data_IF_595900313067
#
_entry.id   IF_595900313067
#
_cell.length_a   1.000
_cell.length_b   1.000
_cell.length_c   1.000
_cell.angle_alpha   90.00
_cell.angle_beta   90.00
_cell.angle_gamma   90.00
#
_symmetry.space_group_name_H-M   'P 1'
#
loop_
_entity.id
_entity.type
_entity.pdbx_description
1 polymer ?
#
# COMPACT_ATOMS: atom_id res chain seq x y z
N UNK A 1 20.64 13.19 19.65
CA UNK A 1 22.08 12.28 19.97
C UNK A 1 22.87 13.61 20.62
N UNK A 2 23.71 13.46 21.55
CA UNK A 2 24.23 14.16 22.22
C UNK A 2 25.96 13.78 22.18
N UNK A 3 26.54 14.70 22.51
CA UNK A 3 28.25 14.61 22.56
C UNK A 3 28.60 15.89 23.83
N UNK A 4 29.31 16.33 24.69
CA UNK A 4 30.05 16.86 25.07
C UNK A 4 31.85 17.16 25.26
N UNK A 5 32.44 18.26 24.89
CA UNK A 5 33.90 18.34 25.37
C UNK A 5 33.49 19.60 26.00
N UNK A 6 35.23 19.67 26.53
CA UNK A 6 35.82 20.12 27.77
C UNK A 6 36.46 21.91 26.99
N UNK A 7 37.48 23.06 27.58
CA UNK A 7 37.63 23.46 27.25
C UNK A 7 38.51 23.48 25.82
N UNK A 8 39.20 22.43 26.19
CA UNK A 8 40.72 22.12 25.31
C UNK A 8 40.15 21.39 24.23
N UNK A 9 38.53 21.12 23.83
CA UNK A 9 37.73 20.51 22.67
C UNK A 9 38.15 19.00 22.75
N UNK A 10 38.81 18.41 24.67
CA UNK A 10 38.44 16.81 24.37
C UNK A 10 37.31 16.42 25.07
N UNK A 11 37.20 15.16 24.01
CA UNK A 11 35.63 14.90 24.75
C UNK A 11 35.47 14.06 25.90
N UNK A 12 34.59 14.47 26.78
CA UNK A 12 34.30 14.09 27.88
C UNK A 12 32.89 13.15 28.35
N UNK A 13 32.35 13.53 27.30
CA UNK A 13 31.03 12.71 27.50
C UNK A 13 30.08 12.33 25.99
N UNK A 14 29.59 11.40 26.28
CA UNK A 14 28.16 11.28 25.07
C UNK A 14 27.92 9.77 24.78
N UNK A 15 26.66 10.10 24.31
CA UNK A 15 25.38 9.36 24.52
C UNK A 15 25.57 7.81 23.75
N UNK A 16 24.87 6.97 24.11
CA UNK A 16 25.28 5.71 23.67
C UNK A 16 25.40 5.70 21.86
N UNK A 17 24.12 6.47 21.62
CA UNK A 17 23.69 6.65 20.50
C UNK A 17 24.58 7.40 19.24
N UNK A 18 25.80 8.63 19.88
CA UNK A 18 26.45 9.13 19.05
C UNK A 18 28.14 8.07 18.94
N UNK A 19 27.98 7.18 20.23
CA UNK A 19 29.07 6.57 20.36
C UNK A 19 28.80 5.37 18.73
N UNK A 20 27.39 4.82 18.77
CA UNK A 20 27.15 3.74 17.94
C UNK A 20 27.21 4.33 16.55
N UNK A 21 27.00 5.56 16.71
CA UNK A 21 26.90 6.39 14.98
C UNK A 21 28.39 6.94 15.02
N UNK A 22 29.02 6.22 15.44
CA UNK A 22 30.80 6.56 14.61
C UNK A 22 31.48 5.10 14.78
N UNK A 23 30.70 4.14 15.01
CA UNK A 23 31.41 3.03 14.56
C UNK A 23 31.81 1.99 16.03
N UNK A 24 31.43 2.43 17.45
CA UNK A 24 32.54 2.32 18.27
C UNK A 24 30.92 1.83 19.30
N UNK A 25 31.51 0.84 20.28
CA UNK A 25 30.43 -0.18 21.23
C UNK A 25 30.91 0.62 22.59
N UNK A 26 31.98 1.36 23.02
CA UNK A 26 32.26 1.79 24.45
C UNK A 26 32.94 3.63 24.14
N UNK A 27 32.42 4.12 24.78
CA UNK A 27 33.53 5.38 25.17
C UNK A 27 35.06 5.28 25.46
N UNK A 28 35.26 4.70 26.01
CA UNK A 28 36.54 4.60 25.79
C UNK A 28 37.52 3.93 24.89
N UNK A 29 36.57 3.29 23.74
CA UNK A 29 37.06 2.42 22.46
C UNK A 29 37.27 3.81 21.32
N UNK A 30 36.44 4.59 21.49
CA UNK A 30 35.73 6.19 20.92
C UNK A 30 37.15 7.22 21.19
N UNK A 31 37.47 7.36 22.44
CA UNK A 31 38.33 8.07 23.39
C UNK A 31 39.93 7.95 22.36
N UNK A 32 40.56 6.77 22.20
CA UNK A 32 41.33 6.03 22.08
C UNK A 32 41.67 6.23 20.24
N UNK A 33 40.73 6.54 19.76
CA UNK A 33 40.66 6.57 18.40
C UNK A 33 40.80 8.17 17.96
N UNK A 34 40.61 9.19 19.10
CA UNK A 34 40.89 10.77 18.71
C UNK A 34 40.11 10.98 17.70
N UNK A 35 38.65 10.49 17.14
CA UNK A 35 37.82 10.69 16.08
C UNK A 35 37.27 12.25 16.26
N UNK A 36 37.19 13.14 17.23
CA UNK A 36 36.94 14.61 17.17
C UNK A 36 37.78 15.08 16.20
N UNK A 37 39.02 15.02 16.29
CA UNK A 37 39.71 15.67 15.60
C UNK A 37 39.41 15.94 14.10
N UNK A 38 39.15 15.14 13.52
CA UNK A 38 37.94 14.95 12.26
C UNK A 38 36.87 15.58 12.31
N UNK A 39 36.06 16.11 13.14
CA UNK A 39 34.67 16.47 13.49
C UNK A 39 35.08 17.90 12.49
N UNK A 40 34.51 18.38 11.47
CA UNK A 40 34.33 19.82 10.86
C UNK A 40 33.08 20.45 11.29
N UNK A 41 33.60 21.28 11.89
CA UNK A 41 32.14 22.49 12.76
C UNK A 41 31.92 23.71 12.20
N UNK A 42 31.04 23.61 11.16
CA UNK A 42 30.53 24.96 11.06
C UNK A 42 29.47 25.53 11.19
N UNK A 43 28.98 26.74 11.43
CA UNK A 43 28.41 27.59 12.00
C UNK A 43 27.04 27.03 12.89
N UNK A 44 26.19 25.75 12.17
CA UNK A 44 25.02 25.01 12.85
C UNK A 44 25.14 23.67 11.98
N UNK A 45 26.48 23.20 11.29
CA UNK A 45 26.47 21.49 11.07
C UNK A 45 27.64 21.64 11.44
N UNK A 46 27.44 19.70 11.61
CA UNK A 46 28.74 19.01 11.71
C UNK A 46 28.61 18.28 10.48
N UNK A 47 30.02 18.29 9.69
CA UNK A 47 30.24 17.27 8.87
C UNK A 47 31.74 16.51 9.42
N UNK A 48 31.18 14.74 9.63
CA UNK A 48 32.56 14.33 10.01
C UNK A 48 33.04 13.50 8.62
N UNK A 49 34.27 13.12 7.87
CA UNK A 49 34.58 12.22 7.31
C UNK A 49 35.56 11.62 7.64
N UNK A 50 34.53 10.33 8.07
CA UNK A 50 35.44 8.99 8.11
C UNK A 50 35.96 8.61 6.36
N UNK A 51 37.01 7.70 6.25
CA UNK A 51 37.69 6.83 5.52
C UNK A 51 36.33 6.11 4.64
N UNK A 52 35.63 5.21 5.01
CA UNK A 52 34.57 4.66 4.54
C UNK A 52 33.07 5.25 4.70
N UNK A 53 32.76 6.50 5.96
CA UNK A 53 31.26 7.09 6.32
C UNK A 53 31.39 8.76 6.50
N UNK A 54 30.72 9.28 5.55
CA UNK A 54 30.23 10.83 5.78
C UNK A 54 29.16 11.16 6.43
N UNK A 55 29.25 11.54 7.49
CA UNK A 55 27.89 12.26 8.79
C UNK A 55 27.96 13.73 8.63
N UNK A 56 26.39 13.76 7.92
CA UNK A 56 26.27 15.46 8.33
C UNK A 56 25.06 15.45 9.54
N UNK A 57 25.14 16.73 10.29
CA UNK A 57 24.24 16.30 11.33
C UNK A 57 24.15 18.20 11.51
N UNK A 58 22.75 18.41 11.83
CA UNK A 58 22.69 19.75 12.70
C UNK A 58 23.02 19.94 13.79
N UNK A 59 23.42 21.26 14.58
CA UNK A 59 23.92 21.25 15.79
C UNK A 59 23.49 22.37 16.62
N UNK A 60 23.12 21.86 17.82
CA UNK A 60 22.86 22.93 18.96
C UNK A 60 23.84 22.99 20.26
N UNK A 61 25.04 23.90 20.09
CA UNK A 61 25.42 24.01 21.59
C UNK A 61 24.64 24.50 22.79
N UNK A 62 25.04 24.28 23.61
CA UNK A 62 24.82 24.56 25.07
C UNK A 62 26.17 24.71 25.92
N UNK A 63 26.32 25.81 26.76
CA UNK A 63 27.32 25.81 27.41
C UNK A 63 27.00 25.51 29.12
N UNK A 64 27.63 24.68 29.40
CA UNK A 64 26.93 24.26 31.26
C UNK A 64 28.32 24.61 31.79
N UNK A 65 28.36 25.39 32.95
CA UNK A 65 29.22 25.48 33.69
C UNK A 65 29.26 24.96 35.24
N UNK A 66 30.35 23.97 35.34
CA UNK A 66 30.68 23.26 36.06
C UNK A 66 31.43 24.13 37.70
N UNK A 67 31.53 23.73 38.56
CA UNK A 67 32.30 24.02 39.38
C UNK A 67 33.99 24.13 38.65
N UNK A 68 34.41 23.79 38.14
CA UNK A 68 35.97 23.68 38.29
C UNK A 68 36.25 23.82 36.48
N UNK A 69 35.26 23.52 35.51
CA UNK A 69 35.30 23.76 34.64
C UNK A 69 34.13 24.12 33.62
N UNK A 70 34.20 24.72 32.69
CA UNK A 70 32.97 24.64 31.27
C UNK A 70 33.24 23.58 30.48
N UNK A 71 31.74 22.70 30.36
CA UNK A 71 31.81 21.95 29.41
C UNK A 71 30.44 22.49 28.41
N UNK A 72 31.05 22.01 27.47
CA UNK A 72 30.06 22.73 26.06
C UNK A 72 29.44 21.33 25.66
N UNK A 73 28.21 21.01 25.53
CA UNK A 73 27.43 20.25 25.45
C UNK A 73 26.60 20.34 24.22
N UNK A 74 26.82 19.59 23.09
CA UNK A 74 25.85 19.52 21.75
C UNK A 74 25.18 18.30 21.65
N UNK A 75 24.22 19.06 20.81
CA UNK A 75 23.02 18.37 20.20
C UNK A 75 23.18 18.15 18.96
N UNK A 76 23.06 16.81 18.46
CA UNK A 76 22.54 16.57 16.98
C UNK A 76 21.22 16.15 16.34
N UNK A 77 21.07 16.86 15.72
CA UNK A 77 19.58 16.62 15.07
C UNK A 77 19.57 16.28 12.96
N UNK A 78 19.10 15.63 12.51
CA UNK A 78 19.03 15.38 11.15
C UNK A 78 20.40 14.93 11.08
N UNK A 79 20.42 13.79 11.13
CA UNK A 79 21.71 13.05 11.47
C UNK A 79 21.57 12.05 9.52
N UNK A 80 22.26 12.41 8.87
CA UNK A 80 22.19 12.20 7.30
C UNK A 80 23.38 11.29 7.46
N UNK A 81 23.70 9.85 7.16
CA UNK A 81 24.79 9.31 6.91
C UNK A 81 24.91 8.85 5.76
N UNK A 82 26.42 9.00 4.61
CA UNK A 82 26.59 8.99 3.85
C UNK A 82 27.99 7.60 3.29
N UNK A 83 27.25 6.29 3.66
CA UNK A 83 28.75 5.45 3.10
C UNK A 83 29.20 5.44 2.13
N UNK A 84 30.44 5.87 1.73
CA UNK A 84 31.06 5.03 0.14
C UNK A 84 32.02 3.60 0.04
N UNK A 85 31.44 2.58 0.90
CA UNK A 85 32.03 1.07 1.01
C UNK A 85 30.85 0.63 1.51
N UNK A 86 30.01 -0.36 0.78
CA UNK A 86 29.45 -1.66 0.84
C UNK A 86 30.30 -2.27 1.53
N UNK A 87 30.17 -2.36 2.73
CA UNK A 87 31.28 -3.32 3.51
C UNK A 87 29.87 -4.31 4.58
N UNK A 88 30.34 -4.83 4.67
CA UNK A 88 29.12 -6.08 5.14
C UNK A 88 29.03 -5.47 6.73
N UNK A 89 27.39 -5.03 6.35
CA UNK A 89 26.84 -4.73 7.86
C UNK A 89 26.29 -6.54 8.19
N UNK A 90 26.99 -7.27 9.11
CA UNK A 90 26.86 -7.99 9.47
C UNK A 90 25.47 -7.75 10.28
N UNK A 91 24.37 -7.32 9.85
CA UNK A 91 23.08 -7.24 9.85
C UNK A 91 22.73 -9.14 10.27
N UNK A 92 22.20 -9.10 11.87
CA UNK A 92 22.22 -10.74 11.70
C UNK A 92 20.46 -10.35 11.64
N UNK A 93 20.18 -10.35 10.46
CA UNK A 93 18.99 -10.31 9.76
C UNK A 93 18.52 -12.09 9.47
N UNK A 94 17.45 -12.22 10.35
CA UNK A 94 17.19 -13.65 10.31
C UNK A 94 16.28 -13.84 8.70
N UNK A 95 16.87 -14.74 7.66
CA UNK A 95 16.04 -14.81 6.57
C UNK A 95 14.53 -15.27 6.65
N UNK A 96 13.50 -14.76 6.36
CA UNK A 96 12.58 -15.26 6.36
C UNK A 96 12.09 -15.52 4.98
N UNK A 97 11.66 -17.15 5.67
CA UNK A 97 11.78 -18.34 4.63
C UNK A 97 10.59 -18.70 4.32
N UNK A 98 9.81 -18.66 3.10
CA UNK A 98 8.64 -19.11 2.51
C UNK A 98 8.41 -20.60 1.84
N UNK A 99 8.12 -21.35 2.70
CA UNK A 99 7.99 -22.51 1.98
C UNK A 99 7.12 -22.23 0.35
N UNK A 100 7.95 -22.90 -0.10
CA UNK A 100 6.91 -22.41 -1.69
C UNK A 100 6.06 -23.76 -1.96
N UNK A 101 6.40 -24.93 -1.62
CA UNK A 101 5.97 -26.06 -1.99
C UNK A 101 4.07 -26.05 -0.79
N UNK A 102 4.62 -25.61 0.19
CA UNK A 102 3.44 -25.34 1.14
C UNK A 102 2.25 -23.83 0.71
N UNK A 103 2.40 -22.65 0.70
CA UNK A 103 2.09 -21.74 -0.05
C UNK A 103 1.56 -21.87 -1.53
N UNK A 104 2.10 -21.77 -2.11
CA UNK A 104 1.71 -22.65 -3.81
C UNK A 104 0.71 -23.82 -3.95
N UNK A 105 0.77 -24.33 -2.68
CA UNK A 105 -0.35 -25.56 -2.55
C UNK A 105 -1.67 -25.02 -1.96
N UNK A 106 -1.76 -24.11 -1.05
CA UNK A 106 -2.68 -23.26 0.03
C UNK A 106 -2.84 -22.63 -1.47
N UNK A 107 -2.81 -21.75 -2.50
CA UNK A 107 -3.08 -20.66 -3.56
C UNK A 107 -3.35 -21.39 -4.59
N UNK A 108 -3.36 -22.77 -4.40
CA UNK A 108 -3.56 -23.77 -5.99
C UNK A 108 -2.44 -23.46 -6.82
N UNK A 109 -1.74 -23.06 -7.07
CA UNK A 109 -0.91 -22.72 -8.05
C UNK A 109 0.91 -23.85 -7.81
N UNK A 110 1.18 -24.02 -9.04
CA UNK A 110 2.62 -24.34 -9.40
C UNK A 110 3.64 -23.96 -8.01
N UNK A 111 4.63 -24.69 -8.00
CA UNK A 111 5.45 -24.21 -7.34
C UNK A 111 6.02 -23.05 -7.97
N UNK A 112 6.73 -23.42 -9.28
CA UNK A 112 7.42 -22.84 -10.24
C UNK A 112 6.34 -21.22 -10.62
N UNK A 113 5.23 -21.38 -10.44
CA UNK A 113 4.54 -20.03 -10.69
C UNK A 113 4.37 -19.54 -9.46
N UNK A 114 4.45 -20.03 -8.54
CA UNK A 114 4.57 -19.44 -7.38
C UNK A 114 5.83 -18.56 -6.99
N UNK A 115 6.54 -19.19 -7.36
CA UNK A 115 8.38 -18.02 -7.74
C UNK A 115 8.26 -17.13 -8.75
N UNK A 116 7.17 -17.21 -9.76
CA UNK A 116 7.52 -16.61 -10.83
C UNK A 116 6.39 -15.39 -10.06
N UNK A 117 5.62 -15.54 -9.37
CA UNK A 117 4.54 -14.44 -9.01
C UNK A 117 4.66 -13.48 -8.11
N UNK A 118 6.17 -14.73 -6.80
CA UNK A 118 7.04 -13.42 -6.16
C UNK A 118 8.18 -12.82 -6.59
N UNK A 119 8.54 -13.16 -7.77
CA UNK A 119 9.89 -12.66 -8.19
C UNK A 119 9.14 -11.34 -9.09
N UNK A 120 8.08 -11.23 -9.51
CA UNK A 120 6.97 -10.42 -10.29
C UNK A 120 6.44 -9.24 -8.95
N UNK A 121 6.32 -9.76 -7.76
CA UNK A 121 5.55 -8.85 -6.98
C UNK A 121 6.65 -8.05 -6.91
N UNK A 122 8.31 -8.64 -6.00
CA UNK A 122 9.55 -8.42 -5.91
C UNK A 122 9.43 -7.01 -6.76
N UNK A 123 9.75 -7.85 -8.05
CA UNK A 123 9.76 -6.46 -9.44
C UNK A 123 8.97 -5.17 -9.26
N UNK A 124 8.26 -5.86 -8.93
CA UNK A 124 6.43 -4.52 -8.85
C UNK A 124 6.81 -3.70 -7.60
N UNK A 125 7.70 -3.78 -6.50
CA UNK A 125 7.81 -3.14 -5.26
C UNK A 125 8.87 -2.45 -5.83
N UNK A 126 10.22 -2.63 -6.41
CA UNK A 126 11.51 -2.13 -6.69
C UNK A 126 10.68 -1.52 -7.73
N UNK A 127 9.97 -1.35 -8.55
CA UNK A 127 9.49 -0.16 -9.99
C UNK A 127 8.60 0.78 -9.00
N UNK A 128 7.48 0.84 -8.08
CA UNK A 128 6.63 1.46 -7.45
C UNK A 128 7.58 2.21 -6.38
N UNK A 129 9.06 2.28 -5.82
CA UNK A 129 9.52 2.31 -4.90
C UNK A 129 8.92 4.39 -4.49
N UNK A 130 9.54 5.16 -5.94
CA UNK A 130 9.23 6.18 -5.78
C UNK A 130 7.95 6.66 -5.20
N UNK A 131 7.17 5.83 -6.05
CA UNK A 131 5.23 6.04 -5.41
C UNK A 131 4.85 5.78 -4.25
N UNK A 132 5.52 4.40 -3.47
CA UNK A 132 5.58 4.13 -2.02
C UNK A 132 5.94 5.27 -1.43
N UNK A 133 7.41 5.64 -1.55
CA UNK A 133 7.69 7.45 -0.84
C UNK A 133 6.81 8.26 -1.09
N UNK A 134 6.29 8.16 -1.77
CA UNK A 134 5.28 9.63 -2.37
C UNK A 134 3.80 8.99 -1.49
N UNK A 135 3.76 8.19 -0.95
CA UNK A 135 2.43 7.54 0.03
C UNK A 135 1.09 7.89 -1.42
N UNK A 136 1.48 6.78 -2.23
CA UNK A 136 0.87 6.57 -3.16
C UNK A 136 -0.31 5.94 -3.01
N UNK A 137 -1.80 5.85 -2.26
CA UNK A 137 -2.67 5.26 -2.15
C UNK A 137 -2.73 3.55 -2.98
N UNK A 138 -3.38 3.90 -4.38
CA UNK A 138 -2.90 2.83 -5.35
C UNK A 138 -2.02 1.73 -5.51
N UNK A 139 -0.45 1.78 -4.95
CA UNK A 139 0.48 1.27 -4.73
C UNK A 139 0.28 0.71 -3.93
N UNK A 140 0.11 1.39 -2.71
CA UNK A 140 0.52 0.89 -1.16
C UNK A 140 -0.46 -0.49 -1.26
N UNK A 141 -2.20 -0.26 -1.99
CA UNK A 141 -3.60 -1.06 -2.22
C UNK A 141 -2.82 -2.15 -3.13
N UNK A 142 -2.49 -1.82 -3.87
CA UNK A 142 -2.03 -3.25 -4.89
C UNK A 142 -0.48 -3.73 -4.37
N UNK A 143 0.20 -3.55 -3.25
CA UNK A 143 1.71 -4.12 -3.12
C UNK A 143 0.90 -4.96 -1.94
N UNK A 144 0.20 -4.66 -1.39
CA UNK A 144 -0.94 -5.18 0.04
C UNK A 144 -1.57 -6.48 -0.52
N UNK A 145 -2.24 -6.69 -1.67
CA UNK A 145 -2.85 -7.39 -2.32
C UNK A 145 -2.01 -8.28 -2.75
N UNK A 146 -0.92 -8.26 -3.36
CA UNK A 146 -0.14 -9.21 -3.54
C UNK A 146 0.65 -9.56 -2.79
N UNK A 147 1.13 -9.06 -1.55
CA UNK A 147 1.67 -9.78 -0.42
C UNK A 147 0.94 -10.59 0.33
N UNK A 148 -0.62 -10.08 0.54
CA UNK A 148 -1.75 -11.02 0.79
C UNK A 148 -1.55 -12.22 0.15
N UNK A 149 -1.96 -12.32 -0.80
CA UNK A 149 -2.10 -13.66 -2.27
C UNK A 149 -0.77 -14.21 -2.18
N UNK A 150 0.33 -13.87 -1.78
CA UNK A 150 1.75 -14.50 -1.49
C UNK A 150 1.81 -15.01 0.07
N UNK A 151 0.71 -14.91 0.76
CA UNK A 151 0.57 -15.05 1.89
C UNK A 151 2.25 -14.78 3.21
N UNK A 152 2.37 -13.38 2.66
CA UNK A 152 3.23 -12.93 3.83
C UNK A 152 2.49 -11.56 4.52
N UNK A 153 2.73 -11.82 5.42
CA UNK A 153 1.17 -11.10 6.43
C UNK A 153 2.31 -9.40 6.53
N UNK A 154 3.58 -10.31 7.34
CA UNK A 154 4.49 -8.89 7.79
C UNK A 154 4.74 -7.75 6.67
N UNK A 155 4.58 -8.12 5.65
CA UNK A 155 5.17 -7.15 4.37
C UNK A 155 3.94 -6.49 4.17
N UNK A 156 2.55 -6.89 4.49
CA UNK A 156 1.39 -6.40 4.09
C UNK A 156 1.26 -5.71 5.24
N UNK A 157 1.27 -6.24 6.58
CA UNK A 157 1.68 -4.81 7.97
C UNK A 157 2.19 -3.66 7.58
N UNK A 158 3.60 -3.53 6.89
CA UNK A 158 4.57 -2.97 6.55
C UNK A 158 3.82 -2.03 5.97
N UNK A 159 3.17 -1.77 4.63
CA UNK A 159 2.49 -1.36 3.18
C UNK A 159 1.19 -0.62 3.86
N UNK A 160 0.53 -1.33 5.03
CA UNK A 160 -0.67 -0.19 5.65
C UNK A 160 0.08 0.70 6.65
N UNK A 161 1.09 0.26 7.32
CA UNK A 161 1.89 1.06 8.04
C UNK A 161 2.62 2.04 7.43
N UNK A 162 2.70 2.28 6.24
CA UNK A 162 3.32 3.47 5.04
C UNK A 162 2.14 3.71 4.76
N UNK A 163 0.76 3.09 4.38
CA UNK A 163 -0.47 4.03 4.33
C UNK A 163 -0.88 5.08 4.93
N UNK A 164 -0.98 4.75 6.46
CA UNK A 164 -0.86 6.00 6.88
C UNK A 164 -0.15 6.72 7.58
N UNK A 165 0.92 6.60 7.64
CA UNK A 165 1.83 7.13 8.03
C UNK A 165 1.96 8.91 7.34
N UNK A 166 2.17 10.07 8.00
CA UNK A 166 2.42 11.13 7.17
C UNK A 166 3.89 10.88 6.84
N UNK A 167 4.10 11.96 5.45
CA UNK A 167 5.48 11.83 4.35
C UNK A 167 6.31 11.85 5.08
N UNK A 168 6.66 12.74 6.47
CA UNK A 168 7.86 12.76 7.19
C UNK A 168 8.45 11.48 7.79
N UNK A 169 7.19 10.09 8.05
CA UNK A 169 7.90 9.26 8.81
C UNK A 169 8.03 7.87 8.39
N UNK A 170 7.21 7.93 6.78
CA UNK A 170 6.95 6.74 5.61
C UNK A 170 8.50 6.27 5.36
N UNK A 171 9.57 7.03 5.40
CA UNK A 171 10.31 6.68 4.80
C UNK A 171 11.49 5.48 5.70
N UNK A 172 11.77 5.83 6.67
CA UNK A 172 12.12 4.94 7.67
C UNK A 172 11.32 3.34 7.68
N UNK A 173 9.50 2.84 6.93
CA UNK A 173 8.71 2.30 7.00
C UNK A 173 9.29 1.45 5.54
N UNK A 174 9.65 2.57 4.81
CA UNK A 174 9.93 1.95 3.44
C UNK A 174 11.03 1.41 3.11
N UNK A 175 11.78 1.50 4.21
CA UNK A 175 13.53 1.33 4.32
C UNK A 175 13.09 -0.34 4.73
N UNK A 176 12.36 0.28 5.85
CA UNK A 176 11.84 -1.41 6.57
C UNK A 176 11.27 -2.57 5.52
N UNK A 177 10.09 -1.99 4.31
CA UNK A 177 9.69 -2.59 3.90
C UNK A 177 10.70 -3.39 2.96
N UNK A 178 11.23 -2.03 2.24
CA UNK A 178 12.24 -3.51 1.26
C UNK A 178 13.91 -3.80 2.12
N UNK A 179 14.24 -3.92 3.28
CA UNK A 179 14.77 -4.54 4.28
C UNK A 179 14.22 -6.20 4.17
N UNK A 180 12.50 -6.08 4.78
CA UNK A 180 12.14 -7.35 4.51
C UNK A 180 11.96 -8.11 3.36
N UNK A 181 12.06 -7.35 2.42
CA UNK A 181 11.83 -8.11 1.12
C UNK A 181 13.08 -8.36 0.59
N UNK A 182 14.10 -8.26 0.76
CA UNK A 182 15.50 -8.76 0.73
C UNK A 182 15.78 -10.00 1.33
N UNK A 183 14.90 -10.00 2.78
CA UNK A 183 14.99 -10.82 3.51
C UNK A 183 14.41 -12.15 3.25
N UNK A 184 13.37 -12.30 2.25
CA UNK A 184 12.39 -13.36 1.70
C UNK A 184 13.55 -14.20 1.22
N UNK A 185 13.25 -15.64 1.83
CA UNK A 185 14.52 -16.86 0.66
C UNK A 185 13.12 -18.00 0.91
N UNK A 186 13.31 -18.70 -0.62
CA UNK A 186 12.53 -20.17 -0.41
C UNK A 186 13.49 -21.21 -0.40
N UNK A 187 14.85 -20.78 -0.02
CA UNK A 187 15.64 -22.13 0.67
C UNK A 187 15.42 -22.02 2.27
N UNK A 188 15.18 -23.00 2.67
CA UNK A 188 15.11 -23.67 3.82
C UNK A 188 16.70 -23.28 4.92
N UNK A 189 16.40 -22.80 5.60
CA UNK A 189 17.56 -22.20 6.45
C UNK A 189 18.51 -23.34 7.47
N UNK A 190 19.46 -23.45 7.53
CA UNK A 190 20.28 -24.71 8.39
C UNK A 190 19.48 -24.23 9.67
N UNK A 191 18.82 -24.89 10.69
CA UNK A 191 18.23 -24.55 11.86
C UNK A 191 16.48 -24.30 12.02
N UNK A 192 16.06 -24.18 10.96
CA UNK A 192 15.15 -23.75 10.69
C UNK A 192 13.89 -24.65 11.28
N UNK A 193 13.13 -24.79 12.29
CA UNK A 193 12.29 -25.70 12.81
C UNK A 193 10.53 -24.80 12.11
N UNK A 194 10.25 -26.30 11.77
CA UNK A 194 8.69 -25.58 10.57
C UNK A 194 7.58 -25.24 11.32
N UNK A 195 7.65 -24.38 12.71
CA UNK A 195 6.65 -23.83 13.63
C UNK A 195 7.41 -22.47 13.86
N UNK A 196 8.40 -22.25 12.86
CA UNK A 196 9.22 -20.69 12.85
C UNK A 196 8.03 -19.77 11.99
N UNK A 197 6.76 -19.91 11.59
CA UNK A 197 6.36 -19.34 10.40
C UNK A 197 5.77 -18.64 11.07
N UNK A 198 6.52 -18.02 11.89
CA UNK A 198 6.06 -15.92 12.19
C UNK A 198 4.27 -16.10 12.89
N UNK A 199 4.36 -16.73 13.67
CA UNK A 199 3.75 -16.30 15.25
C UNK A 199 4.55 -16.58 16.09
N UNK A 200 4.97 -15.25 16.47
CA UNK A 200 5.44 -15.00 17.89
C UNK A 200 4.17 -15.45 18.74
N UNK A 201 4.92 -16.60 19.22
CA UNK A 201 4.11 -16.74 20.85
C UNK A 201 4.70 -16.53 22.00
N UNK A 202 3.78 -16.03 22.66
CA UNK A 202 3.57 -15.59 24.08
C UNK A 202 4.48 -14.03 24.98
N UNK A 203 4.35 -13.23 24.35
CA UNK A 203 3.93 -12.21 25.51
C UNK A 203 2.97 -11.17 25.57
N UNK A 204 2.26 -10.91 26.56
CA UNK A 204 0.73 -10.92 27.10
C UNK A 204 -0.04 -9.60 26.41
N UNK A 205 0.84 -9.70 24.68
CA UNK A 205 0.17 -8.38 23.96
C UNK A 205 -1.03 -8.27 23.08
N UNK A 206 -1.20 -9.44 22.73
CA UNK A 206 -2.63 -10.48 21.97
C UNK A 206 -3.85 -9.73 22.54
N UNK A 207 -3.87 -9.75 22.98
CA UNK A 207 -5.51 -8.64 23.53
C UNK A 207 -5.50 -7.39 23.43
N UNK A 208 -4.08 -6.66 23.07
CA UNK A 208 -3.94 -4.81 22.86
C UNK A 208 -4.09 -5.19 20.91
N UNK A 209 -3.39 -6.24 20.59
CA UNK A 209 -2.82 -6.12 19.16
C UNK A 209 -4.32 -6.37 18.44
N UNK A 210 -5.26 -7.44 19.21
CA UNK A 210 -7.08 -7.22 18.23
C UNK A 210 -7.70 -6.15 18.42
N UNK A 211 -7.35 -5.40 19.49
CA UNK A 211 -7.98 -4.58 20.48
C UNK A 211 -7.30 -3.19 19.43
N UNK A 212 -6.11 -3.47 19.00
CA UNK A 212 -5.50 -2.13 18.38
C UNK A 212 -5.91 -2.51 16.81
N UNK A 213 -5.95 -3.15 16.17
CA UNK A 213 -6.60 -3.46 15.06
C UNK A 213 -8.24 -3.46 15.38
N UNK A 214 -8.90 -3.66 16.04
CA UNK A 214 -10.57 -2.76 16.31
C UNK A 214 -10.69 -1.57 16.52
N UNK A 215 -9.65 -1.10 17.28
CA UNK A 215 -9.79 0.91 17.78
C UNK A 215 -9.64 1.12 16.59
N UNK A 216 -8.38 0.79 15.85
CA UNK A 216 -7.85 1.29 14.71
C UNK A 216 -8.62 1.33 13.38
N UNK A 217 -9.87 0.21 13.38
CA UNK A 217 -11.17 0.16 12.30
C UNK A 217 -12.23 1.26 12.84
N UNK A 218 -12.15 1.31 14.15
CA UNK A 218 -12.68 2.57 14.28
C UNK A 218 -12.09 4.45 14.40
N UNK A 219 -10.92 3.95 14.33
CA UNK A 219 -10.06 5.36 13.89
C UNK A 219 -10.28 6.00 12.48
N UNK A 220 -10.65 4.70 11.60
CA UNK A 220 -10.81 5.15 10.37
C UNK A 220 -11.67 5.57 9.70
N UNK A 221 -12.51 4.88 10.22
CA UNK A 221 -14.13 5.05 10.32
C UNK A 221 -14.64 6.49 10.63
N UNK A 222 -13.93 7.54 11.81
CA UNK A 222 -13.68 8.75 12.54
C UNK A 222 -13.17 9.75 11.45
N UNK A 223 -12.47 9.51 11.01
CA UNK A 223 -11.42 10.40 10.37
C UNK A 223 -11.97 10.55 8.83
N UNK A 224 -12.81 9.40 8.02
CA UNK A 224 -13.46 9.67 6.98
C UNK A 224 -14.59 10.60 7.53
N UNK A 225 -14.68 10.53 8.42
CA UNK A 225 -16.52 11.48 8.78
C UNK A 225 -16.23 12.99 8.98
N UNK A 226 -14.58 12.96 9.51
CA UNK A 226 -14.13 14.43 9.79
C UNK A 226 -13.69 15.00 8.41
N UNK A 227 -13.00 14.25 7.28
CA UNK A 227 -12.76 15.07 5.93
C UNK A 227 -14.31 14.85 5.29
N UNK A 228 -15.37 14.38 5.33
CA UNK A 228 -16.19 14.97 4.87
C UNK A 228 -17.05 15.88 5.39
N UNK A 229 -17.06 16.16 6.47
CA UNK A 229 -17.66 17.61 7.21
C UNK A 229 -16.96 19.27 7.14
N UNK A 230 -15.53 18.76 6.55
CA UNK A 230 -14.79 19.74 6.31
C UNK A 230 -15.05 20.54 4.58
N UNK A 231 -14.97 18.91 3.77
CA UNK A 231 -15.70 19.70 2.10
C UNK A 231 -17.00 19.63 2.70
N UNK A 232 -17.79 20.01 2.77
CA UNK A 232 -19.36 20.02 2.94
C UNK A 232 -19.93 21.45 3.04
N UNK A 233 -18.31 22.12 3.70
CA UNK A 233 -18.60 23.68 4.12
C UNK A 233 -17.84 24.84 3.11
N UNK A 234 -17.45 24.08 2.34
CA UNK A 234 -16.74 25.01 1.20
C UNK A 234 -17.64 25.02 0.08
N UNK A 235 -18.68 24.46 -0.59
CA UNK A 235 -19.31 24.05 -1.63
C UNK A 235 -20.67 24.82 -1.81
N UNK A 236 -20.72 26.43 -1.06
CA UNK A 236 -21.82 26.67 -1.64
C UNK A 236 -21.48 28.41 -2.36
N UNK A 237 -20.78 28.32 -2.75
CA UNK A 237 -21.34 29.93 -3.83
C UNK A 237 -19.92 29.76 -5.18
N UNK A 238 -20.82 29.97 -6.10
CA UNK A 238 -20.61 30.39 -7.51
C UNK A 238 -20.19 30.19 -8.85
N UNK A 239 -21.27 29.63 -9.64
CA UNK A 239 -20.93 29.64 -10.82
C UNK A 239 -19.80 30.33 -11.83
N UNK A 240 -19.20 29.79 -13.01
CA UNK A 240 -18.97 30.74 -14.45
C UNK A 240 -17.80 29.80 -14.68
N UNK A 241 -17.47 29.25 -15.53
CA UNK A 241 -16.68 29.40 -17.04
C UNK A 241 -16.87 30.91 -17.93
N UNK A 242 -15.84 30.82 -18.80
CA UNK A 242 -14.69 29.60 -19.41
C UNK A 242 -13.09 30.66 -19.70
N UNK A 243 -12.50 29.61 -20.01
CA UNK A 243 -11.42 30.02 -21.33
C UNK A 243 -10.39 28.76 -21.35
N UNK A 244 -10.18 28.64 -22.54
CA UNK A 244 -9.56 27.51 -23.35
C UNK A 244 -7.81 28.50 -23.00
N UNK A 245 -7.00 27.51 -22.90
CA UNK A 245 -5.10 27.74 -23.37
C UNK A 245 -4.62 26.64 -23.38
N UNK A 246 -4.32 26.08 -24.50
CA UNK A 246 -3.07 25.47 -25.01
C UNK A 246 -1.88 24.94 -24.72
N UNK A 247 -1.34 23.77 -24.72
CA UNK A 247 -0.32 23.14 -24.86
C UNK A 247 1.34 23.27 -23.85
N UNK A 248 1.53 21.96 -22.87
CA UNK A 248 2.99 21.69 -23.73
C UNK A 248 2.89 20.41 -23.45
N UNK A 249 2.90 19.12 -24.65
CA UNK A 249 4.06 18.30 -24.96
C UNK A 249 5.25 17.95 -24.13
N UNK A 250 5.86 16.92 -24.21
CA UNK A 250 6.23 15.61 -25.15
C UNK A 250 6.91 15.09 -24.21
N UNK A 251 7.70 13.37 -24.27
CA UNK A 251 6.99 13.24 -25.71
C UNK A 251 6.91 11.17 -25.24
N UNK A 252 6.03 10.15 -25.73
CA UNK A 252 6.27 9.12 -25.79
C UNK A 252 6.93 8.82 -27.43
N UNK A 253 8.46 8.13 -27.26
CA UNK A 253 8.83 7.20 -28.38
C UNK A 253 8.47 5.47 -28.16
N UNK A 254 7.40 5.65 -29.40
CA UNK A 254 7.36 4.48 -30.26
C UNK A 254 8.25 3.24 -30.43
N UNK A 255 7.43 1.98 -30.24
CA UNK A 255 7.69 1.58 -31.08
C UNK A 255 6.45 0.21 -30.43
N UNK A 256 5.61 -0.27 -30.70
CA UNK A 256 5.45 -0.95 -33.01
C UNK A 256 3.95 -0.81 -33.06
N UNK A 257 4.05 -0.43 -34.79
CA UNK A 257 2.59 -0.57 -35.32
C UNK A 257 2.01 -1.60 -35.40
N UNK A 258 0.82 -1.60 -35.33
CA UNK A 258 0.30 -2.08 -36.84
C UNK A 258 -1.25 -1.30 -37.43
N UNK A 259 -0.91 -1.81 -38.49
CA UNK A 259 -2.44 -0.64 -39.23
C UNK A 259 -3.70 -1.35 -39.57
N UNK A 260 -4.80 -0.46 -39.27
CA UNK A 260 -6.09 -1.04 -39.83
C UNK A 260 -6.65 0.52 -39.74
N UNK A 261 -6.58 1.62 -41.05
CA UNK A 261 -7.46 2.66 -41.52
C UNK A 261 -9.11 1.39 -41.66
N UNK A 262 -10.07 1.80 -41.05
CA UNK A 262 -11.20 1.50 -41.60
C UNK A 262 -12.27 2.52 -41.43
N UNK A 263 -13.03 3.07 -42.54
CA UNK A 263 -13.24 4.25 -42.73
C UNK A 263 -14.86 5.19 -41.69
N UNK A 264 -14.87 5.89 -40.91
CA UNK A 264 -15.81 6.89 -40.51
C UNK A 264 -16.49 7.68 -41.58
N UNK A 265 -17.72 6.65 -41.92
CA UNK A 265 -19.05 7.44 -42.29
C UNK A 265 -19.75 8.23 -41.42
N UNK A 266 -20.30 9.27 -41.72
CA UNK A 266 -20.80 10.29 -40.86
C UNK A 266 -22.29 9.52 -40.44
N UNK A 267 -22.79 9.55 -39.14
CA UNK A 267 -24.32 8.97 -38.61
C UNK A 267 -25.16 10.03 -39.12
N UNK A 268 -26.11 10.16 -39.55
CA UNK A 268 -27.23 11.34 -38.83
C UNK A 268 -28.27 11.21 -38.07
N UNK A 269 -28.95 12.60 -37.70
CA UNK A 269 -29.49 12.63 -36.82
C UNK A 269 -31.31 11.90 -36.83
N UNK A 270 -31.20 11.90 -35.60
CA UNK A 270 -32.92 11.32 -34.85
C UNK A 270 -33.23 9.54 -35.25
N UNK A 271 -33.08 9.28 -33.96
CA UNK A 271 -34.00 7.98 -33.39
C UNK A 271 -33.89 8.33 -32.14
N UNK A 272 -34.98 9.08 -31.41
CA UNK A 272 -35.76 8.69 -30.27
C UNK A 272 -35.83 7.05 -29.74
N UNK A 273 -34.71 6.61 -29.19
CA UNK A 273 -35.54 5.35 -28.54
C UNK A 273 -35.67 5.44 -27.10
N UNK A 274 -36.78 5.09 -26.25
CA UNK A 274 -36.51 4.94 -24.69
C UNK A 274 -35.07 4.23 -24.48
N UNK A 275 -34.47 5.36 -23.33
CA UNK A 275 -33.43 4.67 -23.14
C UNK A 275 -33.52 3.91 -21.85
N UNK A 276 -33.16 2.75 -22.45
CA UNK A 276 -32.77 2.03 -21.04
C UNK A 276 -31.83 2.53 -19.95
N UNK A 277 -32.58 2.32 -18.56
CA UNK A 277 -31.67 3.01 -17.66
C UNK A 277 -31.79 2.27 -16.29
N UNK A 278 -31.17 2.22 -15.44
CA UNK A 278 -31.08 1.17 -14.10
C UNK A 278 -31.34 1.77 -13.37
N UNK A 279 -31.95 3.05 -13.10
CA UNK A 279 -32.01 3.81 -11.81
C UNK A 279 -33.31 3.74 -10.97
N UNK A 280 -34.55 2.71 -11.98
CA UNK A 280 -35.57 2.66 -11.50
C UNK A 280 -36.07 1.28 -11.16
N UNK A 281 -34.72 0.20 -11.09
CA UNK A 281 -34.89 -1.01 -10.65
C UNK A 281 -34.74 -1.21 -9.33
N UNK A 282 -35.81 -2.08 -9.12
CA UNK A 282 -36.22 -2.67 -7.48
C UNK A 282 -35.32 -3.85 -6.71
N UNK A 283 -34.73 -3.63 -5.65
CA UNK A 283 -34.27 -4.47 -4.87
C UNK A 283 -34.91 -6.20 -4.87
N UNK A 284 -33.93 -7.42 -5.75
CA UNK A 284 -33.91 -8.43 -5.72
C UNK A 284 -33.56 -9.14 -4.68
N UNK A 285 -34.09 -9.92 -3.79
CA UNK A 285 -33.91 -11.24 -2.47
C UNK A 285 -32.29 -11.64 -2.52
N UNK A 286 -31.34 -11.61 -2.15
CA UNK A 286 -30.06 -12.16 -2.47
C UNK A 286 -29.70 -12.85 -0.71
N UNK A 287 -29.35 -13.98 -1.20
CA UNK A 287 -28.65 -15.08 0.34
C UNK A 287 -27.53 -15.20 0.58
N UNK A 288 -27.07 -13.07 0.66
CA UNK A 288 -25.66 -13.49 1.38
C UNK A 288 -25.59 -13.14 2.53
N UNK A 289 -24.19 -14.46 3.26
CA UNK A 289 -23.60 -13.78 4.74
C UNK A 289 -22.34 -13.75 4.75
N UNK A 290 -21.95 -12.42 5.14
CA UNK A 290 -20.25 -11.95 4.91
C UNK A 290 -19.65 -12.81 6.19
N UNK A 291 -20.34 -13.72 7.11
CA UNK A 291 -19.89 -14.58 7.95
C UNK A 291 -19.22 -15.60 7.33
N UNK A 292 -20.24 -16.68 6.83
CA UNK A 292 -20.15 -17.57 5.97
C UNK A 292 -18.87 -17.72 4.55
N UNK A 293 -18.98 -16.54 4.10
CA UNK A 293 -17.75 -16.25 3.01
C UNK A 293 -16.52 -16.09 3.90
N UNK A 294 -16.73 -15.26 4.72
CA UNK A 294 -15.39 -15.05 6.25
C UNK A 294 -15.14 -16.57 6.37
N UNK A 295 -16.19 -17.16 7.02
CA UNK A 295 -15.24 -19.07 6.92
C UNK A 295 -14.77 -19.46 6.13
N UNK A 296 -15.17 -19.63 4.62
CA UNK A 296 -15.10 -19.99 3.89
C UNK A 296 -13.65 -19.77 3.29
N UNK A 297 -13.51 -18.69 3.34
CA UNK A 297 -12.37 -17.56 2.22
C UNK A 297 -11.21 -17.60 3.39
N UNK A 298 -11.61 -18.44 4.47
CA UNK A 298 -10.19 -18.55 6.03
C UNK A 298 -9.85 -16.98 6.33
N UNK A 299 -10.63 -16.17 5.74
CA UNK A 299 -10.19 -14.25 6.15
C UNK A 299 -11.24 -13.69 8.01
N UNK A 300 -11.23 -12.46 8.38
CA UNK A 300 -11.57 -11.77 9.33
C UNK A 300 -13.37 -11.60 8.54
N UNK A 301 -14.48 -11.42 9.27
CA UNK A 301 -15.56 -11.28 8.66
C UNK A 301 -15.49 -9.65 8.38
N UNK A 302 -14.91 -8.58 8.91
CA UNK A 302 -14.54 -7.17 8.79
C UNK A 302 -13.93 -7.46 8.16
N UNK A 303 -13.15 -7.94 6.90
CA UNK A 303 -12.11 -7.86 5.48
C UNK A 303 -13.28 -8.48 5.07
N UNK A 304 -13.95 -9.41 4.90
CA UNK A 304 -15.01 -9.68 3.93
C UNK A 304 -15.68 -8.55 3.20
N UNK A 305 -16.45 -7.79 4.62
CA UNK A 305 -17.21 -6.73 4.70
C UNK A 305 -16.40 -5.72 3.57
N UNK A 306 -15.27 -5.27 4.30
CA UNK A 306 -14.45 -4.15 3.50
C UNK A 306 -14.37 -4.70 2.18
N UNK A 307 -14.19 -5.68 1.90
CA UNK A 307 -14.07 -6.34 0.00
C UNK A 307 -15.61 -5.86 -0.30
N UNK A 308 -16.25 -6.48 0.07
CA UNK A 308 -18.00 -5.81 -0.28
C UNK A 308 -18.09 -4.78 -0.41
N UNK A 309 -17.70 -3.63 0.38
CA UNK A 309 -18.00 -2.39 -0.07
C UNK A 309 -16.85 -1.63 -1.30
N UNK A 310 -15.80 -2.22 -1.17
CA UNK A 310 -15.19 -2.20 -2.83
C UNK A 310 -15.56 -2.81 -3.69
N UNK A 311 -16.19 -3.60 -3.76
CA UNK A 311 -16.63 -4.29 -5.19
C UNK A 311 -18.26 -3.81 -5.32
N UNK A 312 -18.86 -3.14 -3.76
CA UNK A 312 -20.09 -2.05 -4.35
C UNK A 312 -19.83 -0.71 -5.05
N UNK A 313 -18.48 -0.27 -4.17
CA UNK A 313 -17.97 1.19 -5.33
C UNK A 313 -17.75 0.59 -6.71
N UNK A 314 -16.87 -0.41 -7.22
CA UNK A 314 -16.79 -1.27 -8.10
C UNK A 314 -17.52 -1.07 -9.35
N UNK A 315 -18.66 -1.65 -8.49
CA UNK A 315 -19.90 -1.94 -9.60
C UNK A 315 -20.35 -0.63 -10.12
N UNK A 316 -20.56 0.21 -8.67
CA UNK A 316 -21.20 1.51 -9.70
C UNK A 316 -20.38 2.35 -9.91
N UNK A 317 -19.28 2.15 -10.20
CA UNK A 317 -18.32 2.92 -11.20
C UNK A 317 -18.47 2.14 -12.78
N UNK A 318 -18.57 0.86 -12.34
CA UNK A 318 -18.98 -0.22 -13.62
C UNK A 318 -20.32 -0.36 -14.36
N UNK A 319 -21.14 0.44 -13.61
CA UNK A 319 -22.44 0.64 -13.72
C UNK A 319 -22.54 1.42 -15.34
N UNK A 320 -22.24 2.59 -14.97
CA UNK A 320 -21.85 3.19 -15.91
C UNK A 320 -21.69 3.19 -17.63
N UNK A 321 -20.47 2.54 -17.15
CA UNK A 321 -19.70 1.70 -18.43
C UNK A 321 -20.79 0.44 -19.40
N UNK A 322 -21.39 -0.17 -18.15
CA UNK A 322 -21.76 -1.52 -18.87
C UNK A 322 -23.47 -0.43 -19.48
N UNK A 323 -23.70 0.47 -18.52
CA UNK A 323 -25.06 0.40 -20.06
C UNK A 323 -23.92 1.86 -21.13
N UNK A 324 -23.20 2.43 -21.54
CA UNK A 324 -22.66 2.82 -22.26
C UNK A 324 -22.23 1.70 -23.36
N UNK A 325 -21.97 0.65 -22.79
CA UNK A 325 -21.60 -0.42 -24.00
C UNK A 325 -22.74 -0.75 -24.66
N UNK A 326 -23.67 -0.76 -23.61
CA UNK A 326 -25.12 -1.85 -23.78
C UNK A 326 -25.80 -0.52 -25.20
N UNK A 327 -25.44 0.99 -25.20
CA UNK A 327 -26.40 1.96 -25.96
C UNK A 327 -25.49 2.24 -27.33
N UNK A 328 -24.38 1.48 -27.11
CA UNK A 328 -23.16 1.23 -28.50
C UNK A 328 -23.29 -0.04 -28.76
N UNK A 329 -23.88 -1.18 -28.33
CA UNK A 329 -24.04 -2.44 -28.83
C UNK A 329 -22.57 -3.06 -28.93
N UNK A 330 -21.82 -2.66 -28.34
CA UNK A 330 -20.55 -3.24 -27.55
C UNK A 330 -20.26 -4.55 -26.87
N UNK A 331 -20.77 -5.99 -27.50
CA UNK A 331 -20.92 -6.85 -26.85
C UNK A 331 -19.72 -7.56 -26.40
N UNK A 332 -18.16 -6.81 -26.76
CA UNK A 332 -17.29 -7.73 -26.53
C UNK A 332 -17.10 -7.09 -25.38
N UNK A 333 -17.18 -5.37 -25.42
CA UNK A 333 -16.64 -5.02 -23.59
C UNK A 333 -18.08 -5.51 -23.21
N UNK A 334 -18.98 -5.36 -23.22
CA UNK A 334 -20.02 -6.53 -21.68
C UNK A 334 -19.63 -7.79 -21.58
N UNK A 335 -18.85 -8.58 -22.35
CA UNK A 335 -18.78 -9.71 -22.38
C UNK A 335 -17.07 -9.42 -21.28
N UNK A 336 -16.29 -8.53 -21.68
CA UNK A 336 -14.93 -8.14 -20.69
C UNK A 336 -15.99 -8.13 -19.33
N UNK A 337 -16.69 -6.66 -18.79
CA UNK A 337 -17.11 -6.50 -17.69
C UNK A 337 -17.67 -7.36 -17.10
N UNK A 338 -18.60 -8.17 -17.88
CA UNK A 338 -19.29 -9.32 -17.39
C UNK A 338 -18.19 -10.44 -16.50
N UNK A 339 -17.37 -10.88 -17.07
CA UNK A 339 -16.03 -11.82 -16.49
C UNK A 339 -15.44 -11.09 -15.83
N UNK A 340 -15.03 -9.70 -15.49
CA UNK A 340 -14.44 -9.16 -14.55
C UNK A 340 -15.11 -8.93 -13.23
N UNK A 341 -16.53 -8.47 -13.02
CA UNK A 341 -17.33 -8.23 -12.25
C UNK A 341 -17.61 -9.72 -11.49
N UNK A 342 -17.57 -10.89 -12.32
CA UNK A 342 -17.89 -12.33 -12.23
C UNK A 342 -17.19 -12.65 -11.29
N UNK A 343 -15.77 -12.55 -11.74
CA UNK A 343 -14.18 -12.60 -10.75
C UNK A 343 -14.19 -12.52 -9.38
N UNK A 344 -14.61 -10.75 -8.93
CA UNK A 344 -14.97 -10.52 -8.05
C UNK A 344 -15.89 -10.78 -7.09
N UNK A 345 -17.25 -10.93 -7.90
CA UNK A 345 -18.31 -11.88 -6.69
C UNK A 345 -18.29 -12.92 -6.37
N UNK A 346 -17.86 -13.91 -7.18
CA UNK A 346 -17.14 -15.23 -7.01
C UNK A 346 -16.18 -15.37 -6.11
N UNK A 347 -15.09 -14.23 -5.76
CA UNK A 347 -13.66 -14.19 -4.76
C UNK A 347 -14.62 -14.17 -3.65
N UNK A 348 -16.10 -13.27 -3.76
CA UNK A 348 -16.49 -12.70 -2.13
C UNK A 348 -17.81 -13.79 -1.59
N UNK A 349 -17.69 -14.72 -2.50
CA UNK A 349 -19.07 -15.66 -2.17
C UNK A 349 -20.23 -14.99 -2.27
N UNK A 350 -20.42 -14.00 -3.45
CA UNK A 350 -21.64 -13.68 -3.87
C UNK A 350 -22.17 -14.51 -4.77
N UNK A 351 -22.62 -15.76 -4.64
CA UNK A 351 -23.00 -16.59 -5.76
C UNK A 351 -23.89 -16.31 -6.85
N UNK A 352 -25.20 -15.45 -6.31
CA UNK A 352 -26.23 -15.35 -6.98
C UNK A 352 -26.03 -14.03 -8.15
N UNK A 353 -25.07 -13.48 -7.58
CA UNK A 353 -24.28 -12.37 -8.53
C UNK A 353 -23.74 -12.48 -9.56
N UNK A 354 -22.46 -13.41 -9.20
CA UNK A 354 -21.64 -14.31 -9.58
C UNK A 354 -22.43 -15.22 -11.12
N UNK A 355 -23.51 -15.69 -10.45
CA UNK A 355 -24.30 -16.23 -11.79
C UNK A 355 -24.85 -15.82 -12.75
N UNK A 356 -25.66 -14.60 -12.33
CA UNK A 356 -26.03 -13.60 -13.51
C UNK A 356 -25.32 -13.00 -14.42
N UNK A 357 -23.66 -12.68 -13.75
CA UNK A 357 -22.61 -12.19 -13.99
C UNK A 357 -21.81 -12.85 -15.30
N UNK A 358 -22.44 -14.47 -14.87
CA UNK A 358 -22.16 -15.02 -16.44
C UNK A 358 -22.60 -15.13 -17.13
N UNK A 359 -23.78 -15.39 -16.97
CA UNK A 359 -25.76 -15.11 -17.75
C UNK A 359 -25.11 -13.99 -18.67
N UNK A 360 -24.13 -13.04 -18.40
CA UNK A 360 -23.87 -11.47 -19.10
C UNK A 360 -22.72 -11.94 -20.03
N UNK A 361 -21.70 -12.81 -19.16
CA UNK A 361 -20.49 -12.87 -20.03
C UNK A 361 -20.96 -13.83 -21.32
N UNK A 362 -21.73 -14.60 -21.24
CA UNK A 362 -21.83 -15.78 -22.53
C UNK A 362 -23.20 -15.26 -23.12
N UNK A 363 -23.45 -14.47 -23.36
CA UNK A 363 -24.96 -13.71 -23.62
C UNK A 363 -24.51 -13.43 -24.98
N UNK A 364 -25.17 -14.14 -25.95
CA UNK A 364 -25.41 -14.04 -27.30
C UNK A 364 -26.42 -13.33 -28.10
N UNK A 365 -26.90 -13.26 -27.27
CA UNK A 365 -28.78 -12.12 -27.56
C UNK A 365 -28.78 -11.20 -27.20
N UNK A 366 -28.55 -9.77 -27.71
CA UNK A 366 -28.79 -8.52 -27.20
C UNK A 366 -30.05 -8.28 -26.18
N UNK A 367 -30.77 -9.02 -27.27
CA UNK A 367 -32.76 -8.41 -26.40
C UNK A 367 -32.45 -9.13 -25.08
N UNK A 368 -31.40 -10.34 -24.47
CA UNK A 368 -31.85 -10.41 -23.12
C UNK A 368 -31.02 -9.61 -22.19
N UNK A 369 -30.19 -8.94 -22.70
CA UNK A 369 -29.31 -8.08 -21.78
C UNK A 369 -30.02 -7.27 -20.88
N UNK A 370 -31.39 -6.36 -21.69
CA UNK A 370 -31.59 -5.64 -20.60
C UNK A 370 -32.40 -6.09 -19.46
N UNK A 371 -33.13 -7.45 -19.66
CA UNK A 371 -33.56 -8.19 -18.33
C UNK A 371 -32.62 -8.59 -17.09
N UNK A 372 -31.48 -9.02 -18.04
CA UNK A 372 -29.92 -9.73 -17.40
C UNK A 372 -29.34 -8.08 -16.47
N UNK A 373 -29.39 -7.37 -16.89
CA UNK A 373 -28.51 -5.84 -16.74
C UNK A 373 -29.73 -5.18 -15.42
N UNK A 374 -30.95 -5.74 -15.42
CA UNK A 374 -31.83 -5.64 -14.62
C UNK A 374 -32.02 -6.31 -13.25
N UNK A 375 -32.12 -7.40 -13.67
CA UNK A 375 -31.59 -8.81 -12.54
C UNK A 375 -30.39 -8.53 -11.81
N UNK A 376 -29.47 -7.90 -12.37
CA UNK A 376 -27.88 -7.75 -11.99
C UNK A 376 -27.68 -6.90 -10.70
N UNK A 377 -28.58 -5.46 -11.54
CA UNK A 377 -28.23 -4.46 -10.71
C UNK A 377 -29.69 -4.44 -9.48
N UNK A 378 -30.82 -5.47 -9.72
CA UNK A 378 -31.63 -5.85 -8.51
C UNK A 378 -31.06 -6.39 -7.31
N UNK A 379 -29.75 -7.32 -7.82
CA UNK A 379 -29.28 -8.01 -7.00
C UNK A 379 -27.97 -7.35 -5.98
N UNK A 380 -27.70 -6.29 -7.12
CA UNK A 380 -26.55 -5.53 -6.46
C UNK A 380 -27.37 -4.35 -4.78
N UNK A 381 -28.36 -3.95 -5.63
CA UNK A 381 -28.94 -3.40 -4.84
C UNK A 381 -29.38 -3.76 -3.27
N UNK A 382 -29.77 -4.80 -3.50
CA UNK A 382 -29.91 -5.72 -2.08
C UNK A 382 -28.70 -6.13 -1.30
N UNK A 383 -28.05 -6.25 -1.94
CA UNK A 383 -26.19 -6.59 -1.32
C UNK A 383 -25.51 -5.29 -0.73
N UNK A 384 -25.96 -4.22 -1.30
CA UNK A 384 -26.53 -2.33 -1.09
C UNK A 384 -26.66 -2.57 0.32
N UNK A 385 -28.05 -2.54 0.33
CA UNK A 385 -28.57 -2.58 1.27
C UNK A 385 -28.54 -2.99 2.73
N UNK A 386 -28.26 -4.59 2.49
CA UNK A 386 -28.27 -5.03 3.26
C UNK A 386 -26.48 -4.66 4.36
N UNK A 387 -25.50 -4.63 3.28
CA UNK A 387 -24.58 -3.94 3.84
C UNK A 387 -24.63 -2.91 4.63
N UNK A 388 -25.49 -1.98 4.22
CA UNK A 388 -25.58 -0.48 5.19
C UNK A 388 -26.66 -0.52 6.39
N UNK A 389 -27.62 -2.25 5.95
CA UNK A 389 -28.59 -1.90 7.26
C UNK A 389 -27.46 -2.93 8.47
N UNK A 390 -26.29 -3.66 8.16
CA UNK A 390 -25.50 -3.90 9.06
C UNK A 390 -24.36 -3.12 9.42
N UNK A 391 -24.34 -1.91 9.82
CA UNK A 391 -24.05 -0.60 10.18
C UNK A 391 -24.50 -0.15 11.56
#
# INVERSE_FOLDING_TARGET
MYYGYNEKNELILADKAFIELLGYQTFDALLKDNVIQDIQLSSSKLILNQSYKKIEANIQETSLYMSTQMVKLVKLSNIIENSSEIKNLQINYKPIYLNAERISKDIGLGVDDYKLYLDSFIDQSIIDEKRLQEGDDKVVKNLSNLALTLKIPNINILLLKIKKLPKSERLAFVDEYYTKLALLTLKKPAGYQDEELLLEEDTPLISKEEELNSKFTELLTTVDIKEKKEQEKKSQQHLSTPEISENRLYPLDEKEIFDLEEQLEPIPDTFSLKEFSLDNVTALPINYNPKIAADELNLPVVLIKEFVEDFIEQAHHDKDHLLASYHQKDMDNIHELGHKLKGAASNLRIDELADVLEEIQFCTDYSKLELLFTKYWGLFISLEDYMHQSK
#
